data_IF_671873892511
#
_entry.id   IF_671873892511
#
_cell.length_a   1.000
_cell.length_b   1.000
_cell.length_c   1.000
_cell.angle_alpha   90.00
_cell.angle_beta   90.00
_cell.angle_gamma   90.00
#
_symmetry.space_group_name_H-M   'P 1'
#
loop_
_entity.id
_entity.type
_entity.pdbx_description
1 polymer ?
#
# COMPACT_ATOMS: atom_id res chain seq x y z
N UNK A 1 -26.78 -15.67 3.06
CA UNK A 1 -25.79 -17.23 2.83
C UNK A 1 -24.98 -17.60 4.17
N UNK A 2 -25.78 -18.73 4.72
CA UNK A 2 -25.32 -19.22 6.05
C UNK A 2 -23.84 -19.59 5.59
N UNK A 3 -22.89 -19.30 6.39
CA UNK A 3 -21.83 -19.65 6.58
C UNK A 3 -20.95 -21.18 6.79
N UNK A 4 -20.10 -21.98 6.58
CA UNK A 4 -20.11 -22.95 6.69
C UNK A 4 -19.89 -23.53 8.18
N UNK A 5 -19.15 -22.75 8.88
CA UNK A 5 -19.42 -22.53 10.32
C UNK A 5 -20.28 -22.46 11.25
N UNK A 6 -20.79 -21.98 10.59
CA UNK A 6 -22.58 -21.47 11.51
C UNK A 6 -23.48 -22.55 11.13
N UNK A 7 -23.15 -23.28 10.15
CA UNK A 7 -23.74 -24.74 9.15
C UNK A 7 -22.82 -25.73 10.42
N UNK A 8 -21.81 -25.36 10.49
CA UNK A 8 -21.40 -26.77 11.38
C UNK A 8 -21.54 -26.80 12.89
N UNK A 9 -21.66 -25.39 13.68
CA UNK A 9 -22.02 -24.89 14.70
C UNK A 9 -23.66 -25.92 15.23
N UNK A 10 -24.12 -25.13 13.86
CA UNK A 10 -25.54 -25.08 13.80
C UNK A 10 -25.91 -27.17 13.78
N UNK A 11 -24.97 -28.04 13.35
CA UNK A 11 -25.28 -29.41 13.04
C UNK A 11 -24.35 -30.03 14.35
N UNK A 12 -23.46 -29.46 15.31
CA UNK A 12 -22.98 -29.84 16.63
C UNK A 12 -24.29 -29.70 17.56
N UNK A 13 -24.63 -28.30 17.49
CA UNK A 13 -25.52 -27.96 18.94
C UNK A 13 -26.98 -28.90 18.45
N UNK A 14 -27.41 -29.31 16.91
CA UNK A 14 -28.95 -29.99 17.37
C UNK A 14 -28.53 -31.87 17.06
N UNK A 15 -27.10 -31.91 17.57
CA UNK A 15 -26.63 -33.06 17.42
C UNK A 15 -26.82 -34.15 16.01
N UNK A 16 -26.37 -33.07 14.95
CA UNK A 16 -26.94 -33.83 13.74
C UNK A 16 -25.02 -34.56 13.25
N UNK A 17 -24.44 -33.94 13.76
CA UNK A 17 -23.20 -34.66 13.63
C UNK A 17 -22.40 -34.75 14.69
N UNK A 18 -21.33 -35.94 15.20
CA UNK A 18 -21.08 -36.08 16.52
C UNK A 18 -19.68 -35.76 16.25
N UNK A 19 -18.98 -35.06 17.80
CA UNK A 19 -17.79 -34.86 17.33
C UNK A 19 -16.64 -35.22 17.20
N UNK A 20 -16.87 -36.61 17.52
CA UNK A 20 -15.55 -37.71 16.68
C UNK A 20 -15.31 -37.78 15.22
N UNK A 21 -16.82 -37.60 14.68
CA UNK A 21 -16.68 -37.68 13.06
C UNK A 21 -15.92 -35.96 12.84
N UNK A 22 -15.91 -34.81 13.47
CA UNK A 22 -15.27 -34.09 13.01
C UNK A 22 -13.53 -34.20 13.41
N UNK A 23 -13.58 -34.36 14.58
CA UNK A 23 -12.36 -35.28 14.98
C UNK A 23 -11.50 -36.16 13.63
N UNK A 24 -12.39 -36.65 13.26
CA UNK A 24 -11.47 -37.91 12.38
C UNK A 24 -11.30 -36.87 10.94
N UNK A 25 -12.38 -36.32 10.54
CA UNK A 25 -12.43 -35.23 8.97
C UNK A 25 -10.96 -34.42 8.84
N UNK A 26 -11.12 -34.00 10.57
CA UNK A 26 -9.97 -33.24 10.55
C UNK A 26 -8.41 -33.71 10.99
N UNK A 27 -8.37 -34.97 11.53
CA UNK A 27 -7.42 -36.06 11.49
C UNK A 27 -7.05 -36.49 9.78
N UNK A 28 -7.92 -36.48 9.27
CA UNK A 28 -7.66 -37.23 7.69
C UNK A 28 -7.05 -36.19 6.88
N UNK A 29 -7.13 -34.73 7.04
CA UNK A 29 -7.35 -33.83 6.44
C UNK A 29 -5.37 -33.12 6.96
N UNK A 30 -5.07 -33.20 8.06
CA UNK A 30 -3.75 -32.99 8.53
C UNK A 30 -3.05 -34.22 8.17
N UNK A 31 -3.60 -35.07 8.16
CA UNK A 31 -2.97 -36.51 7.14
C UNK A 31 -2.96 -36.27 5.65
N UNK A 32 -3.05 -35.81 4.82
CA UNK A 32 -2.91 -35.05 3.42
C UNK A 32 -1.88 -33.72 3.54
N UNK A 33 -1.68 -33.13 4.64
CA UNK A 33 -0.88 -31.92 4.75
C UNK A 33 0.48 -32.63 4.73
N UNK A 34 0.46 -33.45 5.83
CA UNK A 34 2.16 -34.05 6.33
C UNK A 34 2.36 -34.87 5.33
N UNK A 35 1.67 -35.47 4.27
CA UNK A 35 2.04 -36.34 3.11
C UNK A 35 2.97 -35.28 1.79
N UNK A 36 2.88 -34.25 1.79
CA UNK A 36 3.19 -33.37 1.18
C UNK A 36 4.47 -32.87 1.52
N UNK A 37 5.04 -33.15 3.22
CA UNK A 37 6.80 -33.00 3.16
C UNK A 37 7.30 -34.38 3.19
N UNK A 38 6.52 -35.55 2.95
CA UNK A 38 7.29 -36.45 2.54
C UNK A 38 7.93 -36.61 1.09
N UNK A 39 9.16 -36.83 1.44
CA UNK A 39 10.00 -36.72 -0.18
C UNK A 39 9.94 -37.87 -0.89
N UNK A 40 9.68 -39.42 -0.05
CA UNK A 40 9.87 -40.64 -0.69
C UNK A 40 9.09 -41.34 -1.07
N UNK A 41 9.15 -42.18 -1.45
CA UNK A 41 8.12 -43.33 -2.54
C UNK A 41 7.80 -43.94 -1.24
N UNK A 42 6.49 -44.26 -1.42
CA UNK A 42 5.12 -45.30 -0.29
C UNK A 42 5.21 -46.34 -0.98
N UNK A 43 5.00 -47.61 -0.91
CA UNK A 43 5.28 -48.52 -1.69
C UNK A 43 4.74 -49.74 -0.85
N UNK A 44 3.42 -50.77 -1.60
CA UNK A 44 3.22 -51.93 -1.03
C UNK A 44 4.44 -53.26 -1.38
N UNK A 45 4.85 -54.14 -0.74
CA UNK A 45 6.01 -55.26 -0.22
C UNK A 45 4.98 -56.22 -0.92
N UNK A 46 6.05 -57.16 -1.53
CA UNK A 46 5.45 -58.71 -1.76
C UNK A 46 5.14 -59.77 -0.18
N UNK A 47 5.70 -59.39 0.72
CA UNK A 47 5.53 -59.34 2.31
C UNK A 47 4.56 -58.82 2.99
N UNK A 48 3.60 -58.04 2.03
CA UNK A 48 2.06 -57.91 2.99
C UNK A 48 2.66 -56.02 3.92
N UNK A 49 3.62 -56.04 3.62
CA UNK A 49 3.75 -54.51 4.33
C UNK A 49 3.92 -53.77 3.52
N UNK A 50 3.45 -52.07 4.45
CA UNK A 50 3.64 -50.93 3.31
C UNK A 50 5.49 -50.51 3.84
N UNK A 51 5.68 -49.96 3.17
CA UNK A 51 7.00 -48.86 3.18
C UNK A 51 7.38 -47.75 2.49
N UNK A 52 8.31 -46.89 3.14
CA UNK A 52 8.63 -46.16 2.77
C UNK A 52 10.30 -45.73 3.37
N UNK A 53 10.78 -45.00 2.73
CA UNK A 53 12.36 -44.56 3.66
C UNK A 53 11.94 -43.14 4.56
N UNK A 54 13.04 -42.77 5.30
CA UNK A 54 12.60 -41.36 6.35
C UNK A 54 14.20 -41.07 6.20
N UNK A 55 14.78 -39.61 5.91
CA UNK A 55 16.27 -39.24 6.57
C UNK A 55 16.07 -38.92 7.79
N UNK A 56 17.03 -39.53 8.64
CA UNK A 56 17.20 -39.49 9.82
C UNK A 56 18.76 -39.24 10.47
N UNK A 57 18.88 -38.16 10.74
CA UNK A 57 20.52 -38.05 11.15
C UNK A 57 21.52 -38.12 9.66
N UNK A 58 20.88 -37.71 8.87
CA UNK A 58 21.54 -37.56 7.40
C UNK A 58 21.46 -39.50 6.92
N UNK A 59 21.11 -40.05 7.78
CA UNK A 59 20.53 -41.50 6.95
C UNK A 59 19.42 -42.04 6.58
N UNK A 60 19.13 -42.78 5.56
CA UNK A 60 18.10 -43.19 5.71
C UNK A 60 17.58 -44.69 5.90
N UNK A 61 16.44 -44.45 6.25
CA UNK A 61 15.69 -45.63 7.22
C UNK A 61 14.71 -46.01 6.16
N UNK A 62 14.77 -47.33 6.61
CA UNK A 62 13.43 -47.76 6.22
C UNK A 62 12.14 -48.52 7.45
N UNK A 63 11.31 -47.50 6.84
CA UNK A 63 9.93 -47.91 7.81
C UNK A 63 9.42 -48.58 7.07
N UNK A 64 9.04 -49.52 7.47
CA UNK A 64 7.30 -50.67 7.23
C UNK A 64 6.61 -50.93 8.80
N UNK A 65 4.85 -51.12 7.69
CA UNK A 65 3.99 -51.15 9.23
C UNK A 65 3.22 -51.71 7.81
N UNK A 66 2.33 -52.95 8.84
CA UNK A 66 1.34 -53.43 8.07
C UNK A 66 0.25 -52.90 7.45
N UNK A 67 -0.13 -51.72 8.26
CA UNK A 67 -1.68 -51.42 7.57
C UNK A 67 -0.91 -49.74 7.08
N UNK A 68 -1.72 -49.20 5.63
CA UNK A 68 -0.92 -47.62 5.57
C UNK A 68 -1.45 -47.09 5.95
N UNK A 69 -2.59 -47.35 6.61
CA UNK A 69 -3.29 -45.75 8.40
C UNK A 69 -2.29 -46.14 9.20
N UNK A 70 -1.61 -46.95 9.63
CA UNK A 70 -0.42 -46.90 10.16
C UNK A 70 1.06 -45.80 10.54
N UNK A 71 1.29 -46.10 8.78
CA UNK A 71 2.60 -45.34 8.16
C UNK A 71 2.02 -44.06 8.14
N UNK A 72 0.83 -43.58 7.62
CA UNK A 72 0.76 -42.29 7.90
C UNK A 72 0.52 -41.62 8.77
N UNK A 73 -0.24 -42.15 10.18
CA UNK A 73 0.30 -41.77 11.22
C UNK A 73 1.68 -41.64 11.81
N UNK A 74 2.11 -42.99 11.26
CA UNK A 74 3.42 -42.59 11.84
C UNK A 74 4.41 -41.14 10.73
N UNK A 75 4.09 -41.02 9.77
CA UNK A 75 4.43 -39.76 8.55
C UNK A 75 3.98 -38.34 9.46
N UNK A 76 3.00 -38.38 9.82
CA UNK A 76 2.08 -37.04 10.39
C UNK A 76 2.36 -36.88 11.80
N UNK A 77 2.86 -37.89 12.69
CA UNK A 77 3.59 -37.66 13.85
C UNK A 77 5.10 -37.02 13.30
N UNK A 78 5.85 -37.75 12.37
CA UNK A 78 7.36 -37.72 12.20
C UNK A 78 7.34 -36.00 11.43
N UNK A 79 6.35 -35.48 10.97
CA UNK A 79 6.56 -34.57 9.97
C UNK A 79 5.43 -33.42 10.98
N UNK A 80 4.40 -33.63 12.17
CA UNK A 80 4.28 -32.73 13.10
C UNK A 80 5.30 -31.89 13.49
N UNK A 81 6.15 -32.36 13.96
CA UNK A 81 7.40 -31.59 14.86
C UNK A 81 8.43 -30.67 13.99
N UNK A 82 8.48 -31.30 12.63
CA UNK A 82 8.99 -29.73 11.62
C UNK A 82 8.03 -29.30 11.00
N UNK A 83 7.14 -28.82 11.10
CA UNK A 83 5.96 -27.67 10.64
C UNK A 83 6.15 -26.76 11.54
N UNK A 84 6.85 -25.39 11.06
CA UNK A 84 6.80 -24.26 12.57
C UNK A 84 5.59 -23.70 11.82
N UNK A 85 4.21 -23.73 13.03
CA UNK A 85 3.17 -23.09 12.96
C UNK A 85 3.52 -21.99 14.28
N UNK A 86 4.39 -21.33 13.85
CA UNK A 86 5.04 -19.92 15.49
C UNK A 86 4.33 -19.41 14.39
N UNK A 87 3.33 -17.90 14.86
CA UNK A 87 3.22 -16.45 14.49
C UNK A 87 4.34 -16.19 13.55
N UNK A 88 5.52 -15.59 13.80
CA UNK A 88 6.55 -15.57 12.90
C UNK A 88 6.53 -16.31 11.74
N UNK A 89 6.65 -17.69 11.88
CA UNK A 89 6.96 -18.28 10.01
C UNK A 89 5.56 -18.07 9.66
N UNK A 90 4.50 -18.37 10.28
CA UNK A 90 3.20 -18.02 9.09
C UNK A 90 2.88 -16.65 8.63
N UNK A 91 3.79 -15.53 9.77
CA UNK A 91 3.28 -14.36 9.14
C UNK A 91 4.20 -13.93 7.84
N UNK A 92 5.44 -14.19 8.26
CA UNK A 92 6.04 -14.69 6.63
C UNK A 92 5.89 -15.66 5.57
N UNK A 93 5.83 -16.15 5.68
CA UNK A 93 4.74 -17.27 4.96
C UNK A 93 3.42 -16.56 3.85
N UNK A 94 2.63 -15.77 5.04
CA UNK A 94 2.17 -14.60 3.93
C UNK A 94 2.28 -13.31 3.60
N UNK A 95 3.45 -12.99 4.05
CA UNK A 95 4.32 -11.96 3.09
C UNK A 95 4.86 -12.64 1.77
N UNK A 96 5.27 -13.68 2.07
CA UNK A 96 5.77 -14.44 0.78
C UNK A 96 4.86 -14.83 -0.46
N UNK A 97 3.50 -15.35 -0.04
CA UNK A 97 2.40 -15.14 -0.83
C UNK A 97 1.91 -13.96 -1.43
N UNK A 98 1.43 -12.79 -0.42
CA UNK A 98 1.88 -11.22 -1.32
C UNK A 98 2.59 -10.77 -2.20
N UNK A 99 3.69 -11.57 -1.93
CA UNK A 99 4.86 -11.01 -2.85
C UNK A 99 4.09 -11.94 -4.42
N UNK A 100 4.30 -13.58 -4.25
CA UNK A 100 3.80 -13.79 -5.48
C UNK A 100 2.19 -13.85 -5.95
N UNK A 101 1.37 -12.96 -5.14
CA UNK A 101 0.03 -12.57 -5.76
C UNK A 101 0.61 -11.19 -6.20
N UNK A 102 1.78 -11.25 -7.01
CA UNK A 102 2.20 -9.37 -7.35
C UNK A 102 2.05 -8.34 -6.71
N UNK A 103 1.76 -8.05 -5.41
CA UNK A 103 2.30 -7.14 -3.92
C UNK A 103 3.28 -6.39 -4.74
N UNK A 104 3.36 -5.27 -4.90
CA UNK A 104 4.40 -4.41 -5.13
C UNK A 104 5.63 -4.19 -3.89
N UNK A 105 6.97 -4.39 -4.46
CA UNK A 105 8.28 -4.42 -3.74
C UNK A 105 8.29 -3.40 -2.35
N UNK A 106 7.95 -2.34 -2.37
CA UNK A 106 7.92 -1.40 -1.16
C UNK A 106 6.84 -1.71 -0.65
N UNK A 107 5.47 -2.19 -0.79
CA UNK A 107 4.55 -3.12 -0.13
C UNK A 107 4.66 -4.25 1.12
N UNK A 108 5.96 -5.14 0.39
CA UNK A 108 7.13 -6.21 0.74
C UNK A 108 7.09 -5.67 1.89
N UNK A 109 8.20 -5.06 1.37
CA UNK A 109 9.21 -3.78 2.46
C UNK A 109 8.53 -3.42 3.33
N UNK A 110 7.35 -2.65 3.36
CA UNK A 110 6.32 -2.43 4.77
C UNK A 110 5.95 -3.40 5.36
N UNK A 111 5.24 -4.58 5.05
CA UNK A 111 4.70 -5.73 5.79
C UNK A 111 6.11 -5.99 6.65
N UNK A 112 7.16 -6.45 6.06
CA UNK A 112 8.65 -6.75 6.95
C UNK A 112 8.82 -5.63 8.03
N UNK A 113 9.07 -4.21 7.75
CA UNK A 113 9.03 -3.11 8.46
C UNK A 113 8.36 -2.75 9.77
N UNK A 114 6.67 -3.36 9.30
CA UNK A 114 5.66 -3.01 10.15
C UNK A 114 5.88 -4.16 11.51
N UNK A 115 6.55 -5.38 10.64
CA UNK A 115 6.32 -7.01 11.39
C UNK A 115 7.84 -6.71 12.80
N UNK A 116 8.81 -5.89 12.13
CA UNK A 116 10.06 -5.67 13.03
C UNK A 116 9.72 -4.71 13.86
N UNK A 117 8.91 -3.94 13.89
CA UNK A 117 8.53 -2.79 14.78
C UNK A 117 7.22 -3.60 15.71
N UNK A 118 6.31 -4.34 15.65
CA UNK A 118 4.73 -4.38 15.89
C UNK A 118 4.90 -5.99 16.47
N UNK A 119 5.95 -6.44 16.06
CA UNK A 119 5.57 -8.15 16.66
C UNK A 119 7.15 -8.95 16.58
N UNK A 120 8.34 -7.64 16.72
CA UNK A 120 9.70 -8.90 16.81
C UNK A 120 10.31 -8.04 18.18
N UNK A 121 10.34 -9.77 19.04
CA UNK A 121 10.34 -9.29 20.38
C UNK A 121 8.85 -9.12 21.35
N UNK A 122 8.43 -9.17 20.37
CA UNK A 122 7.15 -9.58 21.71
C UNK A 122 6.81 -11.23 21.90
N UNK A 123 6.02 -11.54 22.83
CA UNK A 123 5.49 -12.72 23.66
C UNK A 123 4.80 -13.62 22.11
N UNK A 124 4.29 -12.65 21.52
CA UNK A 124 3.21 -13.26 20.22
C UNK A 124 4.16 -13.82 19.33
N UNK A 125 5.33 -13.27 19.26
CA UNK A 125 6.38 -13.63 17.69
C UNK A 125 6.73 -15.24 17.65
N UNK A 126 6.64 -15.98 18.85
CA UNK A 126 7.25 -17.43 18.63
C UNK A 126 6.01 -18.10 19.18
N UNK A 127 4.55 -17.80 19.82
CA UNK A 127 3.39 -18.83 19.63
C UNK A 127 2.86 -18.79 18.65
N UNK A 128 2.79 -20.56 19.37
CA UNK A 128 2.02 -21.37 18.42
C UNK A 128 0.55 -20.45 17.63
N UNK A 129 -0.01 -20.56 16.46
CA UNK A 129 -1.10 -19.75 15.71
C UNK A 129 -2.36 -20.28 16.39
N UNK A 130 -2.40 -21.83 16.97
CA UNK A 130 -3.62 -22.18 17.13
C UNK A 130 -3.86 -21.56 19.08
N UNK A 131 -2.82 -21.27 19.49
CA UNK A 131 -2.53 -20.93 21.09
C UNK A 131 -3.14 -19.30 21.03
N UNK A 132 -3.07 -18.47 19.88
CA UNK A 132 -3.39 -17.19 19.93
C UNK A 132 -4.94 -16.47 20.06
N UNK A 133 -5.67 -16.58 21.16
CA UNK A 133 -7.16 -15.85 21.36
C UNK A 133 -6.95 -14.02 20.65
N UNK A 134 -8.41 -14.06 20.64
CA UNK A 134 -8.59 -12.67 21.17
C UNK A 134 -8.14 -12.07 22.26
N UNK A 135 -8.14 -12.57 23.31
CA UNK A 135 -7.17 -11.77 24.65
C UNK A 135 -6.13 -12.19 24.56
N UNK A 136 -5.43 -12.63 23.74
CA UNK A 136 -3.96 -12.71 23.40
C UNK A 136 -3.89 -11.71 22.38
N UNK A 137 -4.34 -11.23 21.01
CA UNK A 137 -4.67 -10.05 20.34
C UNK A 137 -4.39 -8.72 21.13
N UNK A 138 -5.75 -8.59 22.16
CA UNK A 138 -6.19 -7.41 22.68
C UNK A 138 -4.94 -7.32 23.81
N UNK A 139 -4.10 -7.95 24.28
CA UNK A 139 -2.83 -7.93 24.78
C UNK A 139 -1.95 -7.22 24.15
N UNK A 140 -1.50 -7.98 23.59
CA UNK A 140 -0.75 -7.41 22.16
C UNK A 140 -0.59 -5.94 21.59
N UNK A 141 -2.14 -5.76 21.56
CA UNK A 141 -1.99 -4.73 20.59
C UNK A 141 -2.00 -3.17 22.23
N UNK A 142 -2.64 -3.44 23.15
CA UNK A 142 -2.29 -2.94 24.16
C UNK A 142 -0.78 -2.76 24.43
N UNK A 143 0.13 -3.70 24.76
CA UNK A 143 1.48 -3.42 24.42
C UNK A 143 2.15 -2.71 23.57
N UNK A 144 1.82 -3.06 22.08
CA UNK A 144 2.22 -1.96 20.95
C UNK A 144 1.79 -0.78 21.12
N UNK A 145 0.75 -0.34 21.39
CA UNK A 145 0.14 1.38 21.86
C UNK A 145 1.36 1.84 23.16
N UNK A 146 1.42 1.03 24.03
CA UNK A 146 2.48 1.07 24.84
C UNK A 146 3.73 1.72 24.59
N UNK A 147 4.26 0.76 23.83
CA UNK A 147 5.98 1.44 23.44
C UNK A 147 5.87 1.35 21.96
N UNK A 148 5.13 2.00 21.23
CA UNK A 148 4.89 2.42 19.89
C UNK A 148 3.56 3.32 19.69
N UNK A 149 3.58 4.31 20.47
CA UNK A 149 2.10 4.95 19.95
C UNK A 149 1.81 6.05 18.41
N UNK A 150 1.11 4.78 18.31
CA UNK A 150 0.49 5.09 16.81
C UNK A 150 -0.90 5.54 16.76
N UNK A 151 -0.92 6.40 15.44
CA UNK A 151 -2.17 6.68 14.94
C UNK A 151 -3.65 5.98 14.54
N UNK A 152 -4.45 6.21 15.21
CA UNK A 152 -5.76 4.93 14.61
C UNK A 152 -5.54 4.39 13.17
N UNK A 153 -5.18 5.02 11.86
CA UNK A 153 -5.04 4.68 10.83
C UNK A 153 -3.83 3.65 10.73
N UNK A 154 -2.69 3.76 11.12
CA UNK A 154 -1.94 2.59 11.32
C UNK A 154 -2.23 1.81 12.33
N UNK A 155 -2.75 1.57 12.94
CA UNK A 155 -3.36 0.72 13.81
C UNK A 155 -4.32 -0.46 12.68
N UNK A 156 -5.00 0.29 12.17
CA UNK A 156 -6.20 -0.26 11.24
C UNK A 156 -5.04 -0.91 10.04
N UNK A 157 -4.30 -0.48 9.72
CA UNK A 157 -2.91 -1.77 8.52
C UNK A 157 -2.51 -2.70 9.32
N UNK A 158 -2.11 -2.60 10.44
CA UNK A 158 -1.58 -3.64 11.12
C UNK A 158 -2.60 -4.89 11.65
N UNK A 159 -3.69 -4.42 11.81
CA UNK A 159 -4.87 -5.04 11.69
C UNK A 159 -5.36 -5.53 10.68
N UNK A 160 -5.36 -4.91 9.92
CA UNK A 160 -5.54 -5.73 8.02
C UNK A 160 -4.46 -6.76 7.52
N UNK A 161 -3.29 -6.36 8.59
CA UNK A 161 -2.27 -7.85 8.17
C UNK A 161 -2.68 -8.61 8.58
N UNK A 162 -2.83 -8.98 10.07
CA UNK A 162 -3.51 -9.94 10.88
C UNK A 162 -4.66 -10.53 10.22
N UNK A 163 -5.99 -9.59 10.43
CA UNK A 163 -6.62 -10.34 9.74
C UNK A 163 -6.31 -11.46 8.19
N UNK A 164 -5.73 -10.65 7.54
CA UNK A 164 -5.31 -11.26 6.29
C UNK A 164 -4.30 -12.62 6.67
N UNK A 165 -3.51 -12.81 7.29
CA UNK A 165 -2.74 -13.54 7.88
C UNK A 165 -3.60 -14.63 8.16
N UNK A 166 -4.21 -14.64 9.21
CA UNK A 166 -5.47 -15.50 10.21
C UNK A 166 -5.95 -16.20 9.41
N UNK A 167 -6.98 -14.87 7.80
CA UNK A 167 -7.62 -15.69 7.30
C UNK A 167 -6.80 -16.75 5.93
N UNK A 168 -5.55 -16.54 5.89
CA UNK A 168 -5.08 -17.73 4.83
C UNK A 168 -5.07 -18.91 5.49
N UNK A 169 -4.93 -19.09 6.85
CA UNK A 169 -4.16 -19.73 8.23
C UNK A 169 -5.30 -20.94 8.72
N UNK A 170 -6.46 -20.16 8.01
CA UNK A 170 -8.25 -20.92 8.07
C UNK A 170 -8.12 -21.71 6.56
N UNK A 171 -7.85 -20.56 5.61
CA UNK A 171 -7.73 -21.83 4.50
C UNK A 171 -6.93 -22.48 3.88
N UNK A 172 -5.54 -22.23 4.76
CA UNK A 172 -4.51 -23.97 5.06
C UNK A 172 -5.03 -24.76 5.76
N UNK A 173 -6.25 -24.36 6.51
CA UNK A 173 -6.55 -25.56 7.42
C UNK A 173 -5.45 -26.16 8.97
N UNK A 174 -5.12 -24.20 8.93
CA UNK A 174 -4.22 -24.58 10.15
C UNK A 174 -5.00 -24.31 11.48
N UNK A 175 -6.10 -23.46 11.35
CA UNK A 175 -7.00 -23.10 12.59
C UNK A 175 -8.58 -22.86 11.85
N UNK A 176 -9.42 -22.95 12.83
CA UNK A 176 -11.04 -22.95 12.69
C UNK A 176 -11.47 -21.45 12.42
N UNK A 177 -11.09 -20.57 13.34
CA UNK A 177 -11.62 -19.47 13.82
C UNK A 177 -10.52 -18.38 13.26
N UNK A 178 -10.92 -17.10 12.95
CA UNK A 178 -10.10 -15.82 12.95
C UNK A 178 -10.24 -15.47 14.27
N UNK A 179 -9.28 -15.16 15.28
CA UNK A 179 -8.96 -14.07 16.30
C UNK A 179 -9.35 -13.31 16.08
N UNK A 180 -9.06 -12.33 15.28
CA UNK A 180 -9.17 -11.21 15.12
C UNK A 180 -10.85 -10.71 15.01
N UNK A 181 -11.66 -11.68 14.56
CA UNK A 181 -13.19 -11.33 15.00
C UNK A 181 -14.03 -10.89 15.88
N UNK A 182 -13.38 -11.50 16.45
CA UNK A 182 -14.09 -11.67 18.40
C UNK A 182 -13.31 -10.20 19.21
N UNK A 183 -12.11 -9.41 18.58
CA UNK A 183 -12.04 -7.96 19.16
C UNK A 183 -11.97 -7.20 18.48
N UNK A 184 -12.95 -6.13 19.44
CA UNK A 184 -13.39 -5.36 19.56
C UNK A 184 -12.21 -3.94 19.30
N UNK A 185 -11.71 -3.62 18.39
CA UNK A 185 -10.63 -2.77 17.66
C UNK A 185 -10.99 -1.85 18.02
N UNK A 186 -12.12 -0.60 18.33
CA UNK A 186 -12.59 0.29 18.64
C UNK A 186 -12.57 0.84 20.29
N UNK A 187 -12.18 -0.05 20.75
CA UNK A 187 -11.62 0.03 22.11
C UNK A 187 -10.32 0.66 22.37
N UNK A 188 -9.55 0.16 21.55
CA UNK A 188 -8.00 0.31 21.41
C UNK A 188 -8.10 2.26 21.09
N UNK A 189 -9.01 2.52 20.47
CA UNK A 189 -8.95 4.25 19.40
C UNK A 189 -8.71 5.60 20.26
N UNK A 190 -8.99 5.23 21.65
CA UNK A 190 -8.76 6.12 22.33
C UNK A 190 -7.07 6.09 22.91
N UNK A 191 -6.24 5.24 23.27
CA UNK A 191 -4.96 4.79 22.92
C UNK A 191 -4.14 5.05 21.72
N UNK A 192 -4.75 5.02 20.76
CA UNK A 192 -4.05 5.61 19.52
C UNK A 192 -3.26 7.35 19.76
N UNK A 193 -2.61 7.97 19.53
CA UNK A 193 -2.15 9.24 18.77
C UNK A 193 -3.09 9.76 17.98
N UNK A 194 -3.78 10.99 18.46
CA UNK A 194 -4.55 11.78 18.60
C UNK A 194 -4.12 12.11 16.69
N UNK A 195 -5.37 12.52 16.16
CA UNK A 195 -4.96 12.80 14.60
C UNK A 195 -4.98 14.19 14.90
N UNK A 196 -3.97 14.99 14.10
CA UNK A 196 -3.75 16.02 14.11
C UNK A 196 -4.58 17.02 13.22
N UNK A 197 -5.65 17.38 13.05
CA UNK A 197 -6.54 17.70 11.93
C UNK A 197 -5.22 18.91 11.46
N UNK A 198 -5.44 18.37 10.46
CA UNK A 198 -4.44 19.85 8.82
C UNK A 198 -5.81 20.18 8.60
N UNK A 199 -5.93 21.58 8.78
CA UNK A 199 -6.75 22.23 8.11
C UNK A 199 -6.47 22.19 6.46
N UNK A 200 -7.79 23.19 5.71
CA UNK A 200 -7.69 23.04 4.17
C UNK A 200 -6.32 23.63 3.97
N UNK A 201 -5.99 24.64 4.73
CA UNK A 201 -4.66 25.99 4.82
C UNK A 201 -3.41 24.88 4.52
N UNK A 202 -3.25 24.18 5.71
CA UNK A 202 -2.04 23.02 5.88
C UNK A 202 -2.14 22.29 4.71
N UNK A 203 -3.35 21.64 3.96
CA UNK A 203 -2.89 20.71 2.87
C UNK A 203 -3.25 21.16 1.78
N UNK A 204 -3.36 22.81 1.44
CA UNK A 204 -3.29 23.61 0.06
C UNK A 204 -2.35 24.54 -0.13
N UNK A 205 -2.56 25.18 -0.94
CA UNK A 205 -1.92 26.64 -1.36
C UNK A 205 -2.58 27.62 -1.40
N UNK A 206 -2.82 28.82 -0.29
CA UNK A 206 -3.29 29.85 -0.32
C UNK A 206 -3.17 31.07 -1.78
N UNK A 207 -3.74 31.65 -2.68
CA UNK A 207 -3.08 32.75 -3.35
C UNK A 207 -2.22 33.36 -3.66
N UNK A 208 -2.37 34.25 -2.14
CA UNK A 208 -0.90 34.31 -1.60
C UNK A 208 0.28 33.39 -1.34
N UNK A 209 -0.12 32.38 -1.37
CA UNK A 209 1.69 31.53 -1.36
C UNK A 209 1.73 30.88 -2.71
N UNK A 210 0.77 30.55 -3.45
CA UNK A 210 1.22 30.41 -4.87
C UNK A 210 1.57 31.51 -5.31
N UNK A 211 1.05 32.86 -5.75
CA UNK A 211 2.13 33.73 -5.51
C UNK A 211 3.32 33.69 -5.32
N UNK A 212 4.17 33.64 -4.38
CA UNK A 212 5.05 33.42 -3.73
C UNK A 212 5.56 32.44 -4.60
N UNK A 213 5.00 31.30 -4.29
CA UNK A 213 6.06 29.84 -4.95
C UNK A 213 6.19 30.13 -6.32
N UNK A 214 5.06 30.83 -7.00
CA UNK A 214 5.60 31.09 -8.59
C UNK A 214 6.71 32.31 -8.87
N UNK A 215 6.79 32.83 -7.88
CA UNK A 215 7.97 34.39 -7.93
C UNK A 215 9.39 33.15 -7.21
N UNK A 216 9.45 32.51 -6.63
CA UNK A 216 10.16 31.57 -6.10
C UNK A 216 11.13 31.12 -7.19
N UNK A 217 10.12 30.64 -8.08
CA UNK A 217 10.19 29.69 -9.40
C UNK A 217 11.26 30.22 -10.30
N UNK A 218 10.66 31.62 -10.46
CA UNK A 218 11.32 32.51 -11.84
C UNK A 218 12.47 32.90 -11.00
N UNK A 219 12.47 33.50 -9.86
CA UNK A 219 13.93 33.69 -9.40
C UNK A 219 15.00 32.93 -8.83
N UNK A 220 15.38 32.51 -9.53
CA UNK A 220 16.92 31.34 -8.87
C UNK A 220 17.53 32.11 -8.16
N UNK A 221 17.64 33.00 -6.71
CA UNK A 221 18.58 33.10 -6.00
C UNK A 221 19.47 32.25 -5.33
N UNK A 222 19.44 30.71 -5.70
CA UNK A 222 20.47 30.31 -5.64
C UNK A 222 20.91 29.51 -6.72
N UNK A 223 22.51 30.00 -6.81
CA UNK A 223 23.70 28.86 -7.35
C UNK A 223 23.76 27.39 -7.75
N UNK A 224 22.53 27.06 -7.34
CA UNK A 224 22.47 25.67 -7.48
C UNK A 224 21.27 25.11 -8.90
N UNK A 225 21.95 23.74 -9.42
CA UNK A 225 21.61 23.75 -10.79
C UNK A 225 20.02 23.04 -10.87
N UNK A 226 19.52 22.89 -9.71
CA UNK A 226 18.17 22.69 -9.87
C UNK A 226 16.67 23.60 -10.80
N UNK A 227 17.06 24.51 -11.42
CA UNK A 227 16.02 25.37 -12.10
C UNK A 227 15.08 24.28 -13.03
N UNK A 228 15.58 23.21 -13.57
CA UNK A 228 15.17 22.14 -13.97
C UNK A 228 13.40 21.19 -12.76
N UNK A 229 13.88 21.17 -11.79
CA UNK A 229 13.07 21.19 -10.51
C UNK A 229 12.06 22.06 -10.62
N UNK A 230 12.19 23.31 -10.63
CA UNK A 230 11.99 24.43 -10.59
C UNK A 230 10.60 24.92 -11.68
N UNK A 231 10.86 24.08 -13.00
CA UNK A 231 10.40 24.23 -14.32
C UNK A 231 8.65 22.85 -14.23
N UNK A 232 9.36 21.63 -12.91
CA UNK A 232 8.84 20.89 -12.78
C UNK A 232 7.68 21.18 -12.01
N UNK A 233 8.47 21.83 -10.79
CA UNK A 233 6.99 22.61 -9.62
C UNK A 233 5.74 23.20 -10.61
N UNK A 234 6.59 24.09 -11.25
CA UNK A 234 5.30 24.96 -12.10
C UNK A 234 4.44 24.19 -12.88
N UNK A 235 5.16 23.08 -13.87
CA UNK A 235 4.18 22.08 -14.32
C UNK A 235 3.06 21.66 -13.66
N UNK A 236 3.44 21.68 -12.46
CA UNK A 236 2.71 20.97 -11.18
C UNK A 236 1.31 22.02 -11.26
N UNK A 237 1.48 22.92 -11.03
CA UNK A 237 1.18 24.60 -11.06
C UNK A 237 -0.68 24.11 -11.94
N UNK A 238 0.28 24.25 -13.20
CA UNK A 238 -0.92 24.26 -13.87
C UNK A 238 -1.78 23.03 -14.32
N UNK A 239 -0.95 21.77 -14.43
CA UNK A 239 -1.73 20.40 -14.35
C UNK A 239 -2.56 19.45 -13.14
N UNK A 240 -2.04 19.83 -12.00
CA UNK A 240 -1.78 19.24 -10.87
C UNK A 240 -1.65 17.53 -11.18
N UNK A 241 -1.03 17.20 -11.64
CA UNK A 241 -0.07 16.50 -12.21
C UNK A 241 0.79 15.84 -10.65
N UNK A 242 0.64 13.97 -10.55
CA UNK A 242 1.34 13.77 -9.51
C UNK A 242 3.04 14.11 -10.08
N UNK A 243 3.84 14.06 -9.22
CA UNK A 243 5.26 13.94 -9.19
C UNK A 243 5.80 12.79 -10.13
N UNK A 244 5.47 11.48 -9.71
CA UNK A 244 6.18 10.31 -10.12
C UNK A 244 5.61 10.48 -11.96
N UNK A 245 4.36 10.75 -12.30
CA UNK A 245 3.70 11.42 -13.65
C UNK A 245 4.64 12.53 -14.54
N UNK A 246 4.67 13.49 -13.35
CA UNK A 246 5.32 15.00 -14.30
C UNK A 246 7.13 14.44 -14.71
N UNK A 247 8.00 13.77 -13.84
CA UNK A 247 8.86 13.63 -14.24
C UNK A 247 9.30 11.85 -15.40
N UNK A 248 8.49 11.52 -15.64
CA UNK A 248 8.15 10.20 -16.51
C UNK A 248 7.51 11.14 -17.96
N UNK A 249 7.02 12.51 -18.21
CA UNK A 249 6.57 13.05 -19.18
C UNK A 249 8.27 13.10 -20.30
N UNK A 250 7.39 12.46 -21.40
CA UNK A 250 8.45 12.56 -22.36
C UNK A 250 7.86 13.54 -23.62
N UNK A 251 8.92 13.92 -24.63
CA UNK A 251 8.67 14.78 -25.82
C UNK A 251 7.07 14.26 -26.03
N UNK A 252 8.01 13.34 -26.97
CA UNK A 252 6.71 11.95 -27.43
C UNK A 252 4.92 12.39 -27.11
N UNK A 253 4.97 12.56 -25.49
CA UNK A 253 4.00 12.99 -25.11
C UNK A 253 2.92 14.22 -25.12
N UNK A 254 3.72 15.24 -25.82
CA UNK A 254 3.40 16.19 -26.50
C UNK A 254 3.00 16.52 -27.74
N UNK A 255 1.14 16.60 -28.32
CA UNK A 255 0.82 16.81 -29.33
C UNK A 255 0.39 17.84 -29.47
N UNK A 256 1.30 19.05 -29.43
CA UNK A 256 1.04 19.98 -30.12
C UNK A 256 -0.47 20.98 -31.14
N UNK A 257 -0.27 20.16 -32.16
CA UNK A 257 -1.13 20.60 -33.08
C UNK A 257 -2.60 19.92 -33.01
N UNK A 258 -2.98 19.03 -31.76
CA UNK A 258 -3.67 18.47 -31.37
C UNK A 258 -4.55 18.76 -30.17
N UNK A 259 -3.60 19.90 -29.30
CA UNK A 259 -3.18 20.50 -28.25
C UNK A 259 -3.48 19.79 -26.70
N UNK A 260 -2.84 18.55 -27.39
CA UNK A 260 -3.12 17.55 -25.77
C UNK A 260 -1.62 17.27 -25.30
N UNK A 261 -1.92 16.84 -24.20
CA UNK A 261 -0.27 15.99 -23.76
C UNK A 261 -0.93 15.05 -22.86
N UNK A 262 -0.40 13.77 -23.14
CA UNK A 262 -0.63 12.33 -22.87
C UNK A 262 0.31 11.70 -21.63
N UNK A 263 -1.01 11.32 -20.38
CA UNK A 263 -0.15 10.97 -19.10
C UNK A 263 -0.34 9.62 -18.99
N UNK A 264 0.79 8.84 -19.34
CA UNK A 264 0.85 7.34 -19.39
C UNK A 264 1.78 6.50 -18.70
N UNK A 265 2.76 7.16 -18.11
CA UNK A 265 3.53 6.39 -17.28
C UNK A 265 3.88 7.06 -16.05
N UNK A 266 4.48 6.64 -15.22
CA UNK A 266 4.74 7.63 -13.74
C UNK A 266 6.31 6.59 -13.52
N UNK A 267 7.00 7.35 -12.40
CA UNK A 267 8.25 7.14 -11.93
C UNK A 267 8.06 6.32 -10.85
N UNK A 268 8.47 4.86 -10.71
CA UNK A 268 8.20 4.37 -9.54
C UNK A 268 9.93 3.95 -8.80
N UNK A 269 9.90 4.18 -7.29
CA UNK A 269 11.35 4.12 -6.97
C UNK A 269 11.25 2.58 -6.19
N UNK A 270 11.90 1.84 -6.85
CA UNK A 270 12.23 0.72 -5.60
C UNK A 270 13.25 0.32 -4.43
N UNK A 271 13.06 -0.16 -3.59
CA UNK A 271 12.82 -0.09 -2.05
C UNK A 271 14.22 -1.07 -1.99
N UNK A 272 13.83 -1.96 -2.59
CA UNK A 272 14.90 -3.45 -1.99
C UNK A 272 15.96 -3.16 -2.96
N UNK A 273 15.66 -2.52 -4.55
CA UNK A 273 16.46 -2.74 -5.46
C UNK A 273 17.25 -1.47 -5.53
N UNK A 274 16.93 -0.38 -4.82
CA UNK A 274 16.74 1.26 -4.83
C UNK A 274 17.26 2.13 -6.11
N UNK A 275 16.52 1.31 -7.05
CA UNK A 275 16.34 1.72 -8.26
C UNK A 275 14.87 2.76 -8.85
N UNK A 276 15.44 3.25 -9.37
CA UNK A 276 13.93 4.23 -10.39
C UNK A 276 13.38 3.38 -11.54
N UNK A 277 12.53 3.18 -11.85
CA UNK A 277 11.55 2.61 -13.02
C UNK A 277 10.75 3.49 -13.58
N UNK A 278 10.87 3.79 -14.87
CA UNK A 278 9.24 3.91 -15.45
C UNK A 278 7.99 3.20 -15.70
N UNK A 279 6.93 3.08 -15.72
CA UNK A 279 5.94 2.11 -15.39
C UNK A 279 4.78 2.68 -15.68
N UNK A 280 3.60 1.81 -16.52
CA UNK A 280 2.18 3.18 -15.96
C UNK A 280 2.11 3.34 -14.93
N UNK A 281 1.25 4.43 -15.13
CA UNK A 281 0.56 5.05 -13.93
C UNK A 281 -0.32 4.41 -12.66
N UNK A 282 -0.70 4.61 -11.63
CA UNK A 282 -1.14 3.86 -10.79
C UNK A 282 -2.34 3.05 -10.71
N UNK A 283 -3.09 2.96 -11.63
CA UNK A 283 -3.98 2.40 -12.02
C UNK A 283 -4.76 2.02 -13.32
N UNK A 284 -2.86 1.35 -14.00
CA UNK A 284 -3.20 1.87 -15.61
C UNK A 284 -3.96 2.31 -17.05
N UNK A 285 -4.48 3.72 -16.11
CA UNK A 285 -5.34 4.78 -16.85
C UNK A 285 -4.58 5.92 -17.53
N UNK A 286 -4.47 5.94 -18.89
CA UNK A 286 -3.99 6.78 -19.20
C UNK A 286 -5.17 7.71 -19.58
N UNK A 287 -4.41 9.46 -19.66
CA UNK A 287 -5.42 10.16 -19.89
C UNK A 287 -5.20 11.03 -20.43
N UNK A 288 -5.57 12.04 -21.47
CA UNK A 288 -5.36 13.41 -22.20
C UNK A 288 -5.05 14.49 -20.96
N UNK A 289 -4.31 14.87 -21.22
CA UNK A 289 -4.96 16.60 -20.82
C UNK A 289 -4.27 17.82 -21.50
N UNK A 290 -5.42 19.09 -21.55
CA UNK A 290 -5.33 19.99 -22.88
C UNK A 290 -3.72 20.89 -22.61
N UNK A 291 -3.66 20.92 -23.32
CA UNK A 291 -1.96 22.05 -23.75
C UNK A 291 -2.77 23.59 -23.00
N UNK A 292 -2.83 24.54 -22.42
CA UNK A 292 -3.35 26.04 -22.25
C UNK A 292 -1.52 26.65 -22.95
N UNK A 293 -1.79 27.83 -23.19
CA UNK A 293 -0.76 28.47 -23.56
C UNK A 293 0.34 28.92 -22.15
N UNK A 294 0.15 28.82 -21.20
CA UNK A 294 1.36 29.09 -20.34
C UNK A 294 2.04 27.93 -19.80
N UNK A 295 1.19 26.46 -20.45
CA UNK A 295 2.18 25.20 -20.69
C UNK A 295 3.16 25.70 -21.59
N UNK A 296 2.61 25.53 -23.15
CA UNK A 296 3.09 25.64 -24.24
C UNK A 296 4.41 26.37 -23.86
N UNK A 297 4.52 27.73 -23.68
CA UNK A 297 5.60 28.54 -23.24
C UNK A 297 6.24 28.28 -21.90
N UNK A 298 5.89 26.91 -20.75
CA UNK A 298 6.57 26.63 -20.27
C UNK A 298 7.48 25.65 -20.70
N UNK A 299 7.13 24.43 -21.71
CA UNK A 299 7.74 23.76 -22.49
C UNK A 299 8.88 24.32 -23.38
N UNK A 300 8.26 25.24 -24.25
CA UNK A 300 9.30 26.10 -25.06
C UNK A 300 10.80 26.46 -24.21
N UNK A 301 10.73 27.25 -22.79
CA UNK A 301 11.48 27.38 -21.66
C UNK A 301 12.35 26.52 -21.61
N UNK A 302 11.65 25.54 -21.32
CA UNK A 302 12.60 24.13 -20.89
C UNK A 302 13.05 23.87 -21.90
N UNK A 303 12.96 23.38 -23.29
CA UNK A 303 13.50 23.02 -24.43
C UNK A 303 14.57 24.17 -24.76
N UNK A 304 14.52 25.62 -24.60
CA UNK A 304 15.29 26.04 -24.65
C UNK A 304 16.62 26.24 -23.12
N UNK A 305 16.16 25.78 -22.07
CA UNK A 305 17.10 25.73 -21.11
C UNK A 305 18.08 24.39 -21.11
N UNK A 306 17.55 23.65 -22.02
CA UNK A 306 18.43 22.27 -21.83
C UNK A 306 19.07 22.04 -23.06
N UNK A 307 18.75 23.10 -23.85
CA UNK A 307 19.46 23.23 -25.33
C UNK A 307 20.60 24.25 -24.95
N UNK A 308 20.65 25.25 -24.47
CA UNK A 308 21.61 25.95 -23.83
C UNK A 308 22.98 24.83 -22.97
N UNK A 309 22.88 23.54 -22.67
CA UNK A 309 23.07 22.91 -21.90
C UNK A 309 24.10 21.67 -22.36
N UNK A 310 23.31 21.27 -23.41
CA UNK A 310 23.72 20.32 -24.22
C UNK A 310 22.81 18.65 -23.29
N UNK A 311 22.08 19.36 -22.99
CA UNK A 311 21.06 18.09 -22.17
C UNK A 311 19.86 17.71 -23.21
N UNK A 312 20.20 16.69 -23.66
CA UNK A 312 19.30 15.98 -24.91
C UNK A 312 19.04 14.94 -24.23
N UNK A 313 17.37 14.54 -25.01
CA UNK A 313 17.09 13.09 -24.45
C UNK A 313 15.37 13.35 -24.35
N UNK A 314 14.83 11.99 -23.64
CA UNK A 314 13.54 11.67 -24.74
C UNK A 314 12.71 12.22 -23.57
N UNK A 315 13.16 12.70 -22.23
CA UNK A 315 12.10 13.48 -21.30
C UNK A 315 12.13 14.97 -21.19
N UNK A 316 11.18 15.64 -20.68
CA UNK A 316 11.28 16.86 -20.59
C UNK A 316 12.35 17.29 -19.46
N UNK A 317 12.20 16.35 -18.68
CA UNK A 317 12.99 17.08 -17.01
C UNK A 317 14.50 16.22 -17.33
N UNK A 318 15.59 16.98 -17.90
CA UNK A 318 16.29 16.58 -17.91
C UNK A 318 17.69 17.45 -17.00
N UNK A 319 18.64 16.34 -16.56
CA UNK A 319 19.89 17.64 -16.26
C UNK A 319 21.57 16.70 -17.02
N UNK A 320 22.28 17.24 -16.32
CA UNK A 320 23.93 16.65 -16.44
C UNK A 320 23.57 15.23 -16.18
N UNK A 321 22.85 14.58 -15.62
CA UNK A 321 22.49 13.25 -14.99
C UNK A 321 21.67 12.29 -16.06
N UNK A 322 20.96 12.77 -16.29
CA UNK A 322 20.00 12.43 -17.32
C UNK A 322 19.05 12.96 -17.02
N UNK A 323 17.55 11.94 -16.94
CA UNK A 323 16.13 12.43 -16.05
C UNK A 323 16.31 12.73 -14.88
N UNK A 324 15.59 13.55 -14.42
CA UNK A 324 15.38 14.02 -12.65
C UNK A 324 14.45 13.00 -12.10
N UNK A 325 14.72 13.11 -11.03
CA UNK A 325 13.75 11.90 -10.14
C UNK A 325 12.67 12.31 -9.11
N UNK A 326 11.47 11.91 -8.85
CA UNK A 326 10.51 12.68 -8.26
C UNK A 326 10.81 12.92 -6.56
N UNK A 327 12.43 12.26 -6.08
CA UNK A 327 12.33 13.19 -4.99
C UNK A 327 13.27 14.74 -4.92
N UNK A 328 14.01 14.61 -6.27
CA UNK A 328 14.72 15.92 -6.37
C UNK A 328 13.54 16.85 -6.35
N UNK A 329 12.65 16.26 -7.40
CA UNK A 329 11.34 17.74 -7.66
C UNK A 329 10.32 17.70 -5.98
N UNK A 330 10.34 17.11 -5.42
CA UNK A 330 9.86 16.91 -3.70
C UNK A 330 10.80 17.06 -2.78
N UNK A 331 11.99 17.20 -2.88
CA UNK A 331 13.35 18.37 -2.03
C UNK A 331 13.01 19.87 -2.44
N UNK A 332 12.91 19.65 -4.02
CA UNK A 332 13.24 21.25 -4.11
C UNK A 332 11.59 22.13 -3.95
N UNK A 333 10.80 21.76 -3.87
CA UNK A 333 9.31 22.26 -2.92
C UNK A 333 9.64 22.32 -1.85
N UNK A 334 10.13 21.45 -1.50
CA UNK A 334 10.09 21.64 0.48
C UNK A 334 10.39 22.52 1.12
N UNK A 335 11.94 22.61 0.63
CA UNK A 335 13.11 23.68 0.31
C UNK A 335 12.45 25.30 0.57
N UNK A 336 12.20 24.96 -1.06
CA UNK A 336 11.58 26.73 -1.41
C UNK A 336 9.95 27.12 0.12
N UNK A 337 9.47 25.95 0.36
CA UNK A 337 8.38 26.39 0.91
C UNK A 337 8.53 26.17 2.55
N UNK A 338 9.99 25.62 3.36
CA UNK A 338 10.10 25.34 4.56
C UNK A 338 10.25 27.30 5.27
N UNK A 339 10.17 27.96 4.71
CA UNK A 339 10.02 29.71 5.12
C UNK A 339 9.21 30.18 5.66
N UNK A 340 9.19 31.01 6.77
CA UNK A 340 8.51 31.61 7.42
C UNK A 340 6.64 32.48 6.69
N UNK A 341 7.24 32.27 5.22
CA UNK A 341 6.08 32.85 4.38
C UNK A 341 4.93 31.79 4.34
N UNK A 342 4.87 30.70 4.74
CA UNK A 342 4.40 29.21 4.57
C UNK A 342 3.57 28.80 5.51
N UNK A 343 2.23 28.64 5.41
CA UNK A 343 1.66 27.91 6.73
C UNK A 343 2.38 26.73 6.63
N UNK A 344 2.70 25.66 5.91
CA UNK A 344 3.37 24.47 6.12
C UNK A 344 4.22 24.73 5.00
N UNK A 345 5.30 23.68 5.24
CA UNK A 345 6.39 23.07 4.01
C UNK A 345 5.26 22.54 3.43
N UNK A 346 5.36 22.99 1.74
CA UNK A 346 4.11 22.22 0.65
C UNK A 346 4.61 21.16 -0.01
N UNK A 347 3.91 20.27 -0.56
CA UNK A 347 4.72 19.51 -1.49
C UNK A 347 3.69 19.45 -2.41
N UNK A 348 4.44 18.88 -3.89
CA UNK A 348 3.79 18.19 -4.98
C UNK A 348 2.15 17.72 -4.96
N UNK A 349 1.84 17.21 -3.93
CA UNK A 349 0.66 16.86 -3.53
C UNK A 349 -0.40 17.87 -2.97
N UNK A 350 0.20 19.09 -2.04
CA UNK A 350 -0.24 20.14 -1.72
C UNK A 350 -0.77 21.22 -3.12
N UNK A 351 0.32 21.16 -4.00
CA UNK A 351 0.09 21.89 -5.48
C UNK A 351 -1.14 21.25 -6.18
N UNK A 352 -1.44 19.62 -6.32
CA UNK A 352 -1.94 19.13 -6.93
C UNK A 352 -3.91 19.53 -5.83
N UNK A 353 -3.81 19.03 -4.86
CA UNK A 353 -4.95 19.26 -4.00
C UNK A 353 -5.76 20.82 -4.11
N UNK A 354 -4.59 21.60 -4.39
CA UNK A 354 -4.88 23.21 -4.61
C UNK A 354 -5.91 23.24 -6.16
N UNK A 355 -5.12 22.83 -6.92
CA UNK A 355 -5.44 22.51 -8.42
C UNK A 355 -6.94 22.17 -8.27
N UNK A 356 -7.32 21.05 -7.71
CA UNK A 356 -8.34 20.18 -7.88
C UNK A 356 -9.29 21.08 -7.00
N UNK A 357 -9.36 21.62 -5.93
CA UNK A 357 -10.01 22.65 -5.53
C UNK A 357 -10.34 23.96 -6.34
N UNK A 358 -10.01 24.52 -6.74
CA UNK A 358 -9.92 25.51 -7.55
C UNK A 358 -10.63 24.97 -8.67
N UNK A 359 -10.67 24.03 -9.49
CA UNK A 359 -11.90 23.48 -10.62
C UNK A 359 -12.58 23.10 -9.87
N UNK A 360 -13.12 22.34 -8.85
CA UNK A 360 -14.00 22.20 -7.72
C UNK A 360 -14.90 23.72 -7.59
N UNK A 361 -14.00 24.87 -7.61
CA UNK A 361 -15.18 26.24 -6.68
C UNK A 361 -15.24 26.97 -7.97
N UNK A 362 -14.78 26.41 -9.08
CA UNK A 362 -14.99 27.03 -10.60
C UNK A 362 -16.58 26.68 -11.77
N UNK A 363 -16.87 25.32 -10.43
CA UNK A 363 -18.02 24.48 -11.33
C UNK A 363 -17.67 23.48 -11.92
N UNK A 364 -16.30 22.97 -12.29
CA UNK A 364 -15.96 21.82 -12.74
C UNK A 364 -16.76 20.46 -11.57
N UNK A 365 -17.29 19.98 -12.80
CA UNK A 365 -18.42 18.47 -11.93
C UNK A 365 -16.93 18.02 -11.56
N UNK A 366 -17.65 16.28 -10.45
CA UNK A 366 -16.10 15.91 -9.67
C UNK A 366 -15.99 14.69 -10.89
N UNK A 367 -16.78 14.45 -11.69
CA UNK A 367 -16.54 13.26 -12.78
C UNK A 367 -15.06 14.08 -13.67
N UNK A 368 -15.36 15.52 -14.21
CA UNK A 368 -14.55 16.02 -14.87
C UNK A 368 -13.02 16.45 -14.07
N UNK A 369 -13.08 16.50 -13.15
CA UNK A 369 -11.89 16.84 -12.51
C UNK A 369 -11.09 15.47 -12.33
N UNK A 370 -12.23 14.31 -12.21
CA UNK A 370 -11.43 13.08 -11.94
C UNK A 370 -10.70 12.62 -12.79
N UNK A 371 -11.10 13.10 -13.83
CA UNK A 371 -10.63 12.72 -15.19
C UNK A 371 -9.69 13.14 -15.78
N UNK A 372 -9.16 14.79 -15.54
CA UNK A 372 -7.89 15.06 -15.73
C UNK A 372 -6.87 15.01 -14.91
N UNK A 373 -7.14 14.42 -13.79
CA UNK A 373 -6.61 14.24 -12.27
C UNK A 373 -5.80 12.82 -12.18
N UNK A 374 -7.05 11.79 -13.15
CA UNK A 374 -6.51 10.41 -12.99
C UNK A 374 -7.18 9.73 -11.41
N UNK A 375 -7.76 10.18 -10.88
CA UNK A 375 -8.82 9.64 -10.19
C UNK A 375 -10.41 8.89 -10.39
N UNK A 376 -10.96 8.64 -9.14
CA UNK A 376 -12.18 7.54 -9.20
C UNK A 376 -13.12 9.48 -8.66
N UNK A 377 -14.31 9.74 -8.61
CA UNK A 377 -14.65 10.66 -8.45
C UNK A 377 -14.85 10.98 -6.84
N UNK A 378 -15.27 9.33 -6.18
CA UNK A 378 -15.33 9.44 -4.57
C UNK A 378 -14.03 9.47 -4.19
N UNK A 379 -13.02 9.14 -4.39
CA UNK A 379 -11.70 9.90 -4.04
C UNK A 379 -11.10 11.31 -4.41
N UNK A 380 -11.73 11.91 -5.31
CA UNK A 380 -11.52 13.58 -5.75
C UNK A 380 -12.38 13.98 -4.73
N UNK A 381 -13.66 13.85 -4.17
CA UNK A 381 -14.48 14.16 -3.25
C UNK A 381 -13.69 14.20 -1.78
N UNK A 382 -13.27 12.91 -1.71
CA UNK A 382 -13.12 12.84 -0.06
C UNK A 382 -11.67 13.32 0.36
N UNK A 383 -10.88 13.08 -0.78
CA UNK A 383 -9.52 13.48 -0.84
C UNK A 383 -8.89 14.76 -1.20
N UNK A 384 -9.56 15.08 -1.98
CA UNK A 384 -8.95 15.88 -3.00
C UNK A 384 -9.56 17.34 -2.94
N UNK A 385 -11.14 17.87 -2.42
CA UNK A 385 -11.67 18.96 -2.76
C UNK A 385 -11.58 19.49 -1.27
N UNK A 386 -11.12 20.99 -1.31
CA UNK A 386 -11.24 21.07 -0.22
C UNK A 386 -11.82 22.79 -0.29
N UNK A 387 -12.55 23.29 1.03
CA UNK A 387 -13.33 24.65 1.17
C UNK A 387 -11.87 26.02 1.22
N UNK A 388 -11.29 26.31 -0.59
CA UNK A 388 -10.69 27.46 -0.36
C UNK A 388 -11.30 28.80 -0.59
N UNK A 389 -12.47 28.30 -0.06
CA UNK A 389 -13.36 29.93 -0.49
C UNK A 389 -12.94 31.17 0.28
N UNK A 390 -12.99 32.41 0.06
CA UNK A 390 -12.67 33.56 1.07
C UNK A 390 -13.92 33.84 1.73
N UNK A 391 -13.88 34.16 3.07
CA UNK A 391 -15.10 34.57 3.43
C UNK A 391 -16.29 35.59 2.62
N UNK A 392 -15.45 36.64 1.84
CA UNK A 392 -15.97 37.29 1.28
C UNK A 392 -17.09 36.87 -0.06
N UNK A 393 -16.22 35.71 -0.42
CA UNK A 393 -17.37 34.49 -1.45
C UNK A 393 -18.37 33.94 -0.61
N UNK A 394 -18.25 33.67 0.40
CA UNK A 394 -19.34 32.70 1.16
C UNK A 394 -20.21 33.87 1.51
N UNK A 395 -19.89 34.94 2.17
CA UNK A 395 -20.79 36.10 2.45
C UNK A 395 -21.68 36.02 0.93
N UNK A 396 -21.47 36.64 0.32
CA UNK A 396 -22.30 36.45 -1.57
C UNK A 396 -23.20 35.33 -1.65
N UNK A 397 -22.55 33.62 -1.49
CA UNK A 397 -23.29 32.72 -1.46
C UNK A 397 -24.11 32.72 -0.74
N UNK A 398 -24.22 33.36 0.59
CA UNK A 398 -25.02 33.36 1.84
C UNK A 398 -26.28 34.10 1.31
N UNK A 399 -25.67 35.50 1.01
CA UNK A 399 -26.75 36.33 0.66
C UNK A 399 -27.65 36.40 -0.62
N UNK A 400 -26.63 35.25 -1.94
CA UNK A 400 -27.96 34.82 -2.73
C UNK A 400 -28.56 33.49 -2.81
N UNK A 401 -28.26 32.90 -1.73
CA UNK A 401 -29.11 31.91 -1.09
C UNK A 401 -30.33 32.18 -0.48
N UNK A 402 -30.25 33.23 0.56
CA UNK A 402 -31.31 34.22 1.20
C UNK A 402 -31.92 35.06 0.75
N UNK A 403 -32.09 34.88 -1.18
CA UNK A 403 -33.37 35.70 -1.93
C UNK A 403 -34.34 35.23 -1.72
N UNK A 404 -35.51 35.45 -1.33
CA UNK A 404 -36.87 34.10 -1.32
C UNK A 404 -37.64 35.44 -2.36
#
# INVERSE_FOLDING_TARGET
MINDVQLLSFFLDNGIMRRDAIERVTQMKEQELYLKYHKYKIWYGKDGYWRTKICSNNKLKLIKKKHIEDLESFLNSLYADQVDHSFKALYFDWVKRQELCGRSGNTIIKYISDYNRFFLNYPIEDMNIGDISDTTLSEHIGLVLKDHPIRWRALLNIWGYLNGMFEKCIRDKIIFSNPCTFVDLELFKKNCLETTFRTAQDRTLSIKERMLLKEKLINPHSSNNNQIAAFAIELSLYTGMRVGEIVALSWDDIFVNEGIMLIRHSEKYDRSTKTYSISTTKNNKVRYFPLTEDILNLLERIEIYEKDRGWFGSYIFMNNNGRIHANVVSSSIRNRTMTGDFSTPKSIHSIRRTFNSNLRNNGVSSIVASSLLGHTPEVNESNYTYDIETLNNKKKYVIEASKF
#
